data_IF_866152970618
#
_entry.id   IF_866152970618
#
_cell.length_a   1.000
_cell.length_b   1.000
_cell.length_c   1.000
_cell.angle_alpha   90.00
_cell.angle_beta   90.00
_cell.angle_gamma   90.00
#
_symmetry.space_group_name_H-M   'P 1'
#
loop_
_entity.id
_entity.type
_entity.pdbx_description
1 polymer ?
#
# COMPACT_ATOMS: atom_id res chain seq x y z
N UNK A 1 6.58 -34.64 30.07
CA UNK A 1 7.56 -34.09 29.25
C UNK A 1 7.90 -33.98 27.96
N UNK A 2 7.14 -33.82 27.04
CA UNK A 2 6.72 -33.81 25.41
C UNK A 2 5.47 -33.64 25.35
N UNK A 3 4.54 -32.29 25.25
CA UNK A 3 3.50 -31.86 24.70
C UNK A 3 4.01 -31.06 23.48
N UNK A 4 3.61 -32.20 22.39
CA UNK A 4 3.37 -31.41 21.07
C UNK A 4 3.30 -30.88 20.79
N UNK A 5 3.75 -29.40 20.57
CA UNK A 5 3.56 -28.51 19.97
C UNK A 5 3.30 -28.31 18.54
N UNK A 6 2.19 -29.31 17.96
CA UNK A 6 1.46 -29.59 16.67
C UNK A 6 0.94 -27.64 16.28
N UNK A 7 2.24 -26.70 16.01
CA UNK A 7 1.61 -25.63 15.39
C UNK A 7 0.30 -26.02 14.16
N UNK A 8 -0.70 -25.15 14.52
CA UNK A 8 -2.00 -25.54 13.49
C UNK A 8 -1.38 -25.71 12.18
N UNK A 9 -1.70 -26.36 11.04
CA UNK A 9 -1.76 -26.26 9.42
C UNK A 9 -2.28 -25.56 9.04
N UNK A 10 -1.68 -24.31 8.86
CA UNK A 10 -1.93 -22.83 8.20
C UNK A 10 -1.61 -23.00 7.09
N UNK A 11 -2.81 -23.64 6.07
CA UNK A 11 -2.33 -23.85 4.59
C UNK A 11 -1.79 -22.59 4.28
N UNK A 12 -0.10 -22.23 3.81
CA UNK A 12 0.72 -21.31 3.70
C UNK A 12 0.45 -21.06 2.61
N UNK A 13 -0.14 -19.90 2.02
CA UNK A 13 -0.13 -19.31 1.22
C UNK A 13 1.22 -18.61 0.62
N UNK A 14 1.26 -19.28 -1.05
CA UNK A 14 2.29 -18.34 -1.82
C UNK A 14 2.34 -17.14 -1.48
N UNK A 15 2.94 -16.41 -1.72
CA UNK A 15 2.79 -14.53 -1.07
C UNK A 15 2.68 -14.39 -3.08
N UNK A 16 1.69 -14.14 -3.77
CA UNK A 16 1.99 -14.08 -4.98
C UNK A 16 2.27 -12.48 -5.44
N UNK A 17 2.85 -11.54 -6.30
CA UNK A 17 3.72 -10.33 -6.24
C UNK A 17 2.58 -9.36 -6.07
N UNK A 18 1.09 -9.40 -6.10
CA UNK A 18 0.12 -9.08 -5.19
C UNK A 18 -0.43 -9.14 -4.46
N UNK A 19 0.01 -9.82 -2.90
CA UNK A 19 -0.52 -10.41 -2.38
C UNK A 19 -0.65 -9.45 -1.12
N UNK A 20 -1.62 -8.58 -0.99
CA UNK A 20 -1.48 -7.90 -0.05
C UNK A 20 -2.05 -7.71 1.64
N UNK A 21 -2.02 -9.13 2.12
CA UNK A 21 -2.25 -9.45 3.47
C UNK A 21 -1.53 -11.30 2.96
N UNK A 22 -0.11 -11.17 3.75
CA UNK A 22 0.52 -12.51 3.79
C UNK A 22 0.84 -12.82 5.53
N UNK A 23 0.57 -14.09 5.57
CA UNK A 23 0.84 -14.47 7.20
C UNK A 23 1.97 -15.72 6.82
N UNK A 24 3.52 -15.07 7.03
CA UNK A 24 4.82 -16.31 7.16
C UNK A 24 4.53 -16.09 5.89
N UNK A 25 5.23 -15.19 5.06
CA UNK A 25 5.57 -15.20 3.44
C UNK A 25 6.86 -16.09 3.51
N UNK A 26 7.20 -17.03 2.32
CA UNK A 26 8.32 -17.77 2.41
C UNK A 26 9.10 -17.12 1.11
N UNK A 27 8.81 -16.28 0.55
CA UNK A 27 9.47 -15.78 -0.57
C UNK A 27 9.60 -13.82 -0.96
N UNK A 28 9.54 -13.71 0.61
CA UNK A 28 10.10 -12.22 0.90
C UNK A 28 10.87 -12.18 1.79
N UNK A 29 12.28 -11.61 1.53
CA UNK A 29 12.81 -11.20 2.11
C UNK A 29 13.96 -9.58 1.79
N UNK A 30 14.15 -9.08 3.06
CA UNK A 30 14.55 -7.61 2.83
C UNK A 30 15.74 -7.74 3.77
N UNK A 31 16.71 -6.42 2.95
CA UNK A 31 18.24 -6.29 2.81
C UNK A 31 19.52 -6.33 4.13
N UNK A 32 17.94 -5.66 4.91
CA UNK A 32 18.54 -5.37 6.35
C UNK A 32 17.94 -6.97 7.61
N UNK A 33 17.38 -7.90 6.90
CA UNK A 33 16.91 -8.57 7.91
C UNK A 33 18.04 -9.46 8.23
N UNK A 34 18.16 -9.79 9.83
CA UNK A 34 19.21 -10.65 10.02
C UNK A 34 18.58 -11.87 10.08
N UNK A 35 19.78 -13.07 10.01
CA UNK A 35 19.66 -14.43 9.58
C UNK A 35 18.74 -14.90 11.01
N UNK A 36 18.86 -14.94 12.19
CA UNK A 36 17.82 -15.23 12.73
C UNK A 36 16.32 -14.13 12.93
N UNK A 37 15.45 -13.63 11.95
CA UNK A 37 14.66 -12.87 12.11
C UNK A 37 13.67 -13.70 10.92
N UNK A 38 12.47 -14.22 11.31
CA UNK A 38 11.82 -14.21 10.90
C UNK A 38 10.39 -13.53 10.28
N UNK A 39 10.18 -13.09 8.90
CA UNK A 39 8.65 -12.36 8.54
C UNK A 39 7.78 -13.20 9.01
N UNK A 40 6.45 -12.69 10.04
CA UNK A 40 5.45 -13.26 10.38
C UNK A 40 4.29 -12.79 9.45
N UNK A 41 4.62 -11.15 9.50
CA UNK A 41 3.27 -11.08 8.69
C UNK A 41 3.73 -9.67 7.93
N UNK A 42 3.87 -9.86 6.18
CA UNK A 42 3.48 -8.73 5.31
C UNK A 42 2.09 -8.00 4.70
N UNK A 43 1.74 -6.87 4.84
CA UNK A 43 0.75 -5.96 4.88
C UNK A 43 1.04 -4.89 3.67
N UNK A 44 -0.02 -4.48 2.92
CA UNK A 44 -0.18 -3.74 1.52
C UNK A 44 -1.23 -3.22 1.64
N UNK A 45 -1.37 -1.90 1.11
CA UNK A 45 -2.71 -1.06 0.72
C UNK A 45 -3.92 -2.24 0.22
N UNK A 46 -4.88 -2.15 0.46
CA UNK A 46 -5.74 -2.85 -0.74
C UNK A 46 -5.80 -2.48 -2.19
N UNK A 47 -6.21 -3.72 -2.34
CA UNK A 47 -6.61 -2.79 -4.30
C UNK A 47 -7.43 -1.95 -4.73
N UNK A 48 -8.39 -1.87 -3.58
CA UNK A 48 -9.49 -1.12 -3.60
C UNK A 48 -9.49 0.25 -3.47
N UNK A 49 -8.07 0.68 -3.05
CA UNK A 49 -8.01 2.00 -2.89
C UNK A 49 -6.86 2.81 -3.98
N UNK A 50 -6.65 1.73 -5.22
CA UNK A 50 -6.54 2.12 -6.40
C UNK A 50 -7.48 2.31 -7.76
N UNK A 51 -8.92 2.40 -7.10
CA UNK A 51 -10.05 2.05 -7.76
C UNK A 51 -10.06 4.08 -7.90
N UNK A 52 -10.09 4.86 -7.01
CA UNK A 52 -10.11 6.33 -6.82
C UNK A 52 -9.12 6.62 -7.85
N UNK A 53 -7.74 6.28 -7.86
CA UNK A 53 -6.95 7.46 -8.92
C UNK A 53 -6.96 6.98 -10.36
N UNK A 54 -7.18 5.44 -10.36
CA UNK A 54 -8.04 5.19 -11.56
C UNK A 54 -9.27 5.66 -12.02
N UNK A 55 -10.07 6.18 -11.41
CA UNK A 55 -11.42 6.81 -11.69
C UNK A 55 -11.10 7.84 -12.24
N UNK A 56 -10.50 8.87 -11.36
CA UNK A 56 -9.88 9.94 -12.07
C UNK A 56 -9.18 10.37 -13.75
N UNK A 57 -8.16 9.09 -13.56
CA UNK A 57 -7.27 8.88 -14.67
C UNK A 57 -8.29 8.67 -15.86
N UNK A 58 -8.92 7.70 -15.54
CA UNK A 58 -9.71 7.64 -17.03
C UNK A 58 -10.98 8.45 -17.36
N UNK A 59 -11.30 9.17 -16.63
CA UNK A 59 -12.31 10.57 -16.54
C UNK A 59 -11.12 11.48 -17.20
N UNK A 60 -10.00 12.20 -16.84
CA UNK A 60 -9.07 12.81 -17.70
C UNK A 60 -8.41 11.97 -19.28
N UNK A 61 -8.79 11.06 -19.29
CA UNK A 61 -8.30 10.48 -20.74
C UNK A 61 -9.40 10.50 -21.60
N UNK A 62 -10.67 10.44 -21.16
CA UNK A 62 -12.18 10.62 -22.30
C UNK A 62 -11.69 12.26 -22.14
N UNK A 63 -10.99 13.49 -21.79
CA UNK A 63 -11.17 14.94 -21.47
C UNK A 63 -11.34 14.89 -22.72
N UNK A 64 -10.27 15.01 -23.19
CA UNK A 64 -9.70 15.36 -24.95
C UNK A 64 -11.04 14.82 -25.93
N UNK A 65 -11.67 13.44 -25.86
CA UNK A 65 -12.22 13.26 -26.08
C UNK A 65 -13.78 14.09 -26.76
N UNK A 66 -14.07 13.93 -25.31
CA UNK A 66 -15.46 15.21 -24.96
C UNK A 66 -15.20 16.33 -25.68
N UNK A 67 -14.12 17.27 -25.50
CA UNK A 67 -13.79 18.11 -26.13
C UNK A 67 -13.75 18.52 -28.04
N UNK A 68 -13.05 17.31 -28.30
CA UNK A 68 -13.35 16.96 -29.74
C UNK A 68 -14.86 17.09 -30.45
N UNK A 69 -15.80 16.16 -29.64
CA UNK A 69 -16.93 16.00 -29.88
C UNK A 69 -17.82 16.85 -29.48
N UNK A 70 -17.87 18.14 -28.69
CA UNK A 70 -17.72 19.18 -27.90
C UNK A 70 -17.60 20.26 -28.82
N UNK A 71 -16.67 20.34 -29.77
CA UNK A 71 -15.87 21.56 -30.40
C UNK A 71 -16.46 21.34 -31.61
N UNK A 72 -16.81 20.06 -32.18
CA UNK A 72 -17.60 19.78 -33.54
C UNK A 72 -19.16 19.74 -33.45
N UNK A 73 -19.87 19.98 -32.10
CA UNK A 73 -21.19 19.88 -32.26
C UNK A 73 -21.48 21.76 -32.64
N UNK A 74 -20.29 22.55 -31.99
CA UNK A 74 -20.34 24.07 -32.23
C UNK A 74 -20.04 24.49 -33.77
N UNK A 75 -19.30 23.47 -34.27
CA UNK A 75 -19.13 24.11 -35.81
C UNK A 75 -17.64 25.02 -35.49
N UNK A 76 -16.83 24.91 -34.10
CA UNK A 76 -15.82 25.65 -34.28
C UNK A 76 -14.10 24.91 -34.88
N UNK A 77 -13.73 25.43 -35.71
CA UNK A 77 -12.81 24.58 -36.37
C UNK A 77 -11.46 25.07 -36.23
N UNK A 78 -10.64 24.42 -35.06
CA UNK A 78 -9.65 25.11 -34.67
C UNK A 78 -8.31 24.35 -35.41
N UNK A 79 -9.17 23.03 -35.62
CA UNK A 79 -8.05 22.37 -36.51
C UNK A 79 -8.02 22.63 -38.04
N UNK A 80 -8.39 23.70 -38.56
CA UNK A 80 -8.37 23.85 -40.10
C UNK A 80 -7.08 24.37 -40.49
N UNK A 81 -5.89 24.83 -39.56
CA UNK A 81 -4.65 25.25 -40.41
C UNK A 81 -3.79 24.17 -39.84
N UNK A 82 -2.69 23.89 -40.70
CA UNK A 82 -1.68 22.91 -40.41
C UNK A 82 -0.95 22.99 -39.53
N UNK A 83 -0.41 24.36 -39.10
CA UNK A 83 0.02 24.98 -37.77
C UNK A 83 -0.57 24.55 -36.63
N UNK A 84 -1.90 24.59 -36.52
CA UNK A 84 -3.11 24.47 -35.40
C UNK A 84 -2.72 22.78 -35.35
N UNK A 85 -2.58 21.85 -36.35
CA UNK A 85 -2.39 20.39 -36.44
C UNK A 85 -1.48 19.95 -35.93
N UNK A 86 -0.27 20.58 -36.17
CA UNK A 86 0.99 20.62 -35.59
C UNK A 86 1.08 20.64 -34.42
N UNK A 87 0.81 21.47 -33.60
CA UNK A 87 0.48 22.26 -32.16
C UNK A 87 -0.44 20.86 -31.37
N UNK A 88 -1.45 20.91 -31.92
CA UNK A 88 -2.44 19.87 -31.49
C UNK A 88 -1.78 18.51 -31.25
N UNK A 89 -1.36 18.00 -31.98
CA UNK A 89 -0.72 16.60 -31.69
C UNK A 89 0.22 16.63 -30.45
N UNK A 90 1.36 17.35 -30.22
CA UNK A 90 2.08 17.42 -29.72
C UNK A 90 1.52 17.60 -28.23
N UNK A 91 0.35 19.08 -28.43
CA UNK A 91 -0.02 18.94 -26.78
C UNK A 91 -0.90 17.68 -26.65
N UNK A 92 -1.45 17.15 -27.66
CA UNK A 92 -2.02 15.94 -26.75
C UNK A 92 -1.39 14.73 -26.31
N UNK A 93 -0.03 14.77 -27.00
CA UNK A 93 1.07 13.70 -26.19
C UNK A 93 1.54 14.11 -25.03
N UNK A 94 1.88 15.36 -24.92
CA UNK A 94 2.42 15.71 -23.64
C UNK A 94 1.45 15.65 -22.58
N UNK A 95 -0.06 15.75 -23.17
CA UNK A 95 -1.34 15.58 -22.12
C UNK A 95 -1.57 14.16 -21.75
N UNK A 96 -1.33 13.17 -22.58
CA UNK A 96 -0.97 11.72 -22.37
C UNK A 96 0.12 11.01 -21.28
N UNK A 97 1.19 11.84 -21.92
CA UNK A 97 2.64 11.65 -21.19
C UNK A 97 2.40 11.81 -19.78
N UNK A 98 1.58 13.06 -19.17
CA UNK A 98 1.54 13.80 -17.73
C UNK A 98 0.28 12.95 -17.20
N UNK A 99 -0.85 11.78 -17.89
CA UNK A 99 -1.73 10.89 -17.25
C UNK A 99 -0.91 9.99 -16.79
N UNK A 100 -0.04 9.67 -17.76
CA UNK A 100 0.47 8.20 -17.81
C UNK A 100 1.65 8.19 -16.52
N UNK A 101 2.14 9.21 -16.41
CA UNK A 101 3.41 9.71 -15.41
C UNK A 101 2.83 9.77 -13.85
N UNK A 102 1.14 9.97 -13.90
CA UNK A 102 0.09 10.40 -12.61
C UNK A 102 -0.56 9.02 -12.38
N UNK A 103 -0.54 7.98 -13.22
CA UNK A 103 -0.86 6.72 -13.00
C UNK A 103 0.34 6.42 -12.89
N UNK A 104 1.68 6.05 -13.35
CA UNK A 104 2.30 4.99 -13.04
C UNK A 104 3.19 5.59 -11.90
N UNK A 105 3.05 6.87 -11.37
CA UNK A 105 3.71 7.43 -9.69
C UNK A 105 2.79 6.68 -8.55
N UNK A 106 0.93 6.66 -9.05
CA UNK A 106 0.04 6.34 -8.43
C UNK A 106 0.62 4.75 -7.79
N UNK A 107 0.58 4.06 -8.74
CA UNK A 107 0.77 2.28 -9.04
C UNK A 107 2.24 1.96 -8.21
N UNK A 108 3.03 3.34 -8.28
CA UNK A 108 4.75 3.00 -7.59
C UNK A 108 4.28 2.76 -5.94
N UNK A 109 3.68 4.37 -5.35
CA UNK A 109 3.30 4.04 -4.41
C UNK A 109 2.81 3.17 -4.04
N UNK A 110 1.50 2.71 -4.09
CA UNK A 110 0.71 1.54 -4.01
C UNK A 110 1.53 0.55 -3.81
N UNK A 111 2.19 0.16 -5.05
CA UNK A 111 3.24 -0.83 -4.52
C UNK A 111 4.60 -1.19 -3.88
N UNK A 112 4.73 -0.25 -4.04
CA UNK A 112 6.51 -0.20 -2.92
C UNK A 112 6.09 0.47 -1.43
N UNK A 113 4.92 1.05 -1.16
CA UNK A 113 4.32 0.87 0.27
C UNK A 113 4.47 -0.19 1.10
N UNK A 114 4.87 -0.60 1.95
CA UNK A 114 4.55 -1.75 2.86
C UNK A 114 5.19 -2.26 3.83
N UNK A 115 4.36 -2.57 4.69
CA UNK A 115 4.66 -2.89 6.12
C UNK A 115 4.74 -4.24 6.53
N UNK A 116 5.74 -4.60 7.14
CA UNK A 116 6.37 -5.51 7.51
C UNK A 116 6.48 -5.87 9.29
N UNK A 117 5.99 -7.53 9.34
CA UNK A 117 6.28 -7.54 10.91
C UNK A 117 7.09 -8.46 10.83
N UNK A 118 8.58 -8.62 11.77
CA UNK A 118 8.61 -9.99 11.87
C UNK A 118 8.33 -9.81 13.22
N UNK A 119 9.60 -11.43 13.90
CA UNK A 119 9.53 -11.98 15.15
C UNK A 119 10.68 -10.89 16.17
N UNK A 120 11.03 -9.89 15.58
CA UNK A 120 11.86 -8.89 16.09
C UNK A 120 11.56 -7.42 16.35
N UNK A 121 10.95 -7.17 15.20
CA UNK A 121 10.71 -5.68 15.25
C UNK A 121 9.83 -5.46 13.90
N UNK A 122 8.59 -4.54 13.77
CA UNK A 122 8.37 -3.89 12.71
C UNK A 122 8.77 -3.00 12.35
N UNK A 123 8.47 -3.05 10.65
CA UNK A 123 9.53 -2.37 9.50
C UNK A 123 8.26 -1.49 8.35
N UNK A 124 8.37 -0.15 8.50
CA UNK A 124 7.85 0.43 7.70
C UNK A 124 8.33 1.30 6.78
N UNK A 125 7.85 0.82 5.58
CA UNK A 125 8.64 1.23 4.21
C UNK A 125 7.66 1.83 3.45
N UNK A 126 8.17 3.47 3.68
CA UNK A 126 6.96 4.38 2.90
C UNK A 126 8.07 4.89 1.99
N UNK A 127 7.08 5.61 0.66
CA UNK A 127 7.85 6.18 -0.63
C UNK A 127 6.86 7.18 -0.80
N UNK A 128 7.27 8.44 0.22
CA UNK A 128 6.46 9.79 0.33
C UNK A 128 7.05 10.41 -1.12
N UNK A 129 8.43 9.93 -1.54
CA UNK A 129 8.78 10.53 -2.69
C UNK A 129 9.00 9.85 -3.90
N UNK A 130 8.90 9.83 -5.30
CA UNK A 130 9.87 8.85 -6.56
C UNK A 130 11.46 8.57 -5.91
N UNK A 131 12.07 10.04 -5.32
CA UNK A 131 13.41 9.73 -4.62
C UNK A 131 13.80 9.06 -3.33
N UNK A 132 12.59 9.32 -2.14
CA UNK A 132 12.72 8.89 -0.89
C UNK A 132 11.75 8.28 -0.60
N UNK A 133 13.15 6.90 -0.25
CA UNK A 133 12.37 5.85 0.38
C UNK A 133 12.87 6.11 1.84
N UNK A 134 11.65 6.18 3.07
CA UNK A 134 11.49 6.35 4.59
C UNK A 134 11.65 5.17 4.79
N UNK A 135 12.20 4.58 5.46
CA UNK A 135 12.63 3.07 6.29
C UNK A 135 12.52 3.62 7.68
N UNK A 136 11.09 3.41 8.47
CA UNK A 136 11.15 2.77 9.67
C UNK A 136 11.05 1.99 10.17
N UNK A 137 12.10 1.89 11.63
CA UNK A 137 11.97 0.19 12.11
C UNK A 137 12.14 0.73 13.97
N UNK A 138 11.06 -0.50 14.61
CA UNK A 138 10.87 -0.02 15.55
C UNK A 138 11.14 -1.57 16.66
N UNK A 139 11.84 -1.68 17.20
CA UNK A 139 11.54 -3.55 18.22
C UNK A 139 10.46 -3.34 18.21
N UNK A 140 9.77 -4.48 18.13
CA UNK A 140 8.21 -5.50 18.91
C UNK A 140 8.38 -5.32 20.50
N UNK A 141 9.16 -5.12 21.46
CA UNK A 141 9.62 -4.45 22.69
C UNK A 141 9.18 -3.11 22.90
N UNK A 142 8.94 -2.01 21.88
CA UNK A 142 8.80 -0.86 22.14
C UNK A 142 7.75 -0.38 21.66
N UNK A 143 7.09 -1.48 21.30
CA UNK A 143 5.70 -1.65 20.92
C UNK A 143 4.76 -1.05 21.98
N UNK A 144 3.79 -0.37 22.29
CA UNK A 144 2.42 -0.25 23.58
C UNK A 144 1.79 -0.73 23.27
N UNK A 145 1.18 -0.22 22.09
CA UNK A 145 -0.37 -0.80 21.59
C UNK A 145 -0.41 -0.72 20.47
N UNK A 146 -1.57 -1.40 19.35
CA UNK A 146 -2.07 -1.75 18.50
C UNK A 146 -3.43 -1.92 18.05
N UNK A 147 -3.71 -0.59 17.55
CA UNK A 147 -5.52 0.22 17.06
C UNK A 147 -5.50 -0.48 15.62
N UNK A 148 -6.71 -0.51 15.28
CA UNK A 148 -7.23 -0.35 14.09
C UNK A 148 -8.53 0.17 13.75
N UNK A 149 -8.77 1.51 12.52
CA UNK A 149 -9.81 1.90 12.19
C UNK A 149 -10.16 1.43 11.36
N UNK A 150 -11.54 1.19 11.20
CA UNK A 150 -12.69 1.31 10.00
C UNK A 150 -13.38 1.61 9.73
N UNK A 151 -13.35 3.29 9.33
CA UNK A 151 -14.23 4.27 9.41
C UNK A 151 -14.98 4.65 7.89
N UNK A 152 -16.70 3.93 7.47
CA UNK A 152 -17.35 4.33 6.92
C UNK A 152 -18.15 2.77 6.07
N UNK A 153 -18.65 3.24 5.36
CA UNK A 153 -19.40 1.90 4.48
C UNK A 153 -18.66 1.22 3.85
N UNK A 154 -17.61 1.59 2.84
CA UNK A 154 -16.98 0.88 1.94
C UNK A 154 -15.63 0.13 2.28
N UNK A 155 -14.68 0.88 3.75
CA UNK A 155 -13.57 -0.10 4.12
C UNK A 155 -14.71 -1.27 5.08
N UNK A 156 -15.79 -1.22 5.32
CA UNK A 156 -16.59 -2.21 6.25
C UNK A 156 -16.74 -3.06 5.05
N UNK A 157 -17.22 -2.98 3.98
CA UNK A 157 -17.74 -3.84 3.29
C UNK A 157 -16.39 -4.28 2.52
N UNK A 158 -15.35 -3.90 2.36
CA UNK A 158 -14.42 -4.74 1.52
C UNK A 158 -13.33 -5.15 2.86
N UNK A 159 -13.57 -5.28 3.98
CA UNK A 159 -13.24 -5.74 4.60
C UNK A 159 -11.17 -4.87 5.04
N UNK A 160 -11.30 -3.86 4.73
CA UNK A 160 -9.56 -2.80 4.18
C UNK A 160 -10.02 -2.20 6.17
N UNK A 161 -9.03 -1.01 6.45
CA UNK A 161 -9.18 0.02 7.26
C UNK A 161 -7.68 0.24 7.36
N UNK A 162 -7.30 1.03 8.54
CA UNK A 162 -6.03 1.54 8.70
C UNK A 162 -5.69 1.24 10.43
N UNK A 163 -4.26 0.45 10.65
CA UNK A 163 -4.12 0.28 11.79
C UNK A 163 -2.75 0.95 12.01
N UNK A 164 -2.72 1.03 13.42
CA UNK A 164 -1.95 2.49 13.76
C UNK A 164 -1.15 1.48 15.31
N UNK A 165 -0.14 1.83 15.49
CA UNK A 165 1.27 1.08 15.96
C UNK A 165 1.65 2.59 16.89
N UNK A 166 1.49 2.20 18.30
CA UNK A 166 2.03 3.51 19.08
C UNK A 166 3.22 3.02 20.07
N UNK A 167 4.14 3.72 19.58
CA UNK A 167 5.77 3.23 20.58
C UNK A 167 5.66 4.00 21.49
N UNK A 168 6.71 3.13 22.40
CA UNK A 168 7.06 4.25 23.97
C UNK A 168 7.95 5.24 23.42
N UNK A 169 8.15 6.13 24.24
CA UNK A 169 8.71 7.45 24.59
C UNK A 169 8.71 8.64 23.57
N UNK A 170 9.57 8.69 23.00
CA UNK A 170 9.42 9.72 22.09
C UNK A 170 9.84 9.58 20.45
N UNK A 171 10.08 7.44 20.57
CA UNK A 171 9.90 7.33 19.11
C UNK A 171 8.77 7.48 17.96
N UNK A 172 9.09 7.17 16.92
CA UNK A 172 8.04 7.80 15.96
C UNK A 172 6.53 6.89 16.19
N UNK A 173 5.40 7.19 15.63
CA UNK A 173 4.69 6.25 15.60
C UNK A 173 4.16 6.04 14.19
N UNK A 174 3.93 4.75 14.30
CA UNK A 174 3.84 3.83 12.73
C UNK A 174 2.00 3.32 12.38
N UNK A 175 2.00 3.41 11.00
CA UNK A 175 0.93 3.62 10.56
C UNK A 175 0.82 2.57 9.27
N UNK A 176 -0.33 1.64 8.94
CA UNK A 176 -0.30 1.11 7.88
C UNK A 176 -1.94 1.24 7.50
N UNK A 177 -2.08 2.55 6.30
CA UNK A 177 -3.41 2.66 5.83
C UNK A 177 -3.97 1.55 4.46
N UNK A 178 -5.02 1.97 4.78
CA UNK A 178 -5.75 0.85 4.27
C UNK A 178 -5.63 -0.77 3.57
N UNK A 179 -5.12 -1.05 4.77
CA UNK A 179 -4.76 -2.91 4.93
C UNK A 179 -5.74 -3.57 4.77
N UNK A 180 -5.53 -4.82 4.36
CA UNK A 180 -7.01 -6.32 4.41
C UNK A 180 -6.78 -6.40 5.83
N UNK A 181 -7.89 -6.60 6.08
CA UNK A 181 -7.96 -7.32 7.26
C UNK A 181 -7.74 -6.64 8.81
N UNK A 182 -7.73 -5.60 9.04
CA UNK A 182 -6.90 -4.79 9.97
C UNK A 182 -6.90 -5.48 11.15
N UNK A 183 -8.68 -6.00 11.35
CA UNK A 183 -8.62 -6.78 12.63
C UNK A 183 -7.69 -7.92 12.97
N UNK A 184 -7.41 -8.71 12.01
CA UNK A 184 -6.18 -10.07 11.99
C UNK A 184 -5.12 -9.16 12.44
N UNK A 185 -4.93 -8.73 11.50
CA UNK A 185 -3.57 -7.75 12.24
C UNK A 185 -2.97 -7.53 13.11
N UNK A 186 -3.85 -6.43 13.91
CA UNK A 186 -3.60 -5.98 15.03
C UNK A 186 -3.91 -7.02 15.98
N UNK A 187 -4.63 -8.20 15.87
CA UNK A 187 -4.76 -9.67 16.58
C UNK A 187 -3.55 -10.23 16.63
N UNK A 188 -3.01 -10.21 15.80
CA UNK A 188 -1.24 -11.08 15.57
C UNK A 188 -0.08 -10.37 15.79
N UNK A 189 -0.25 -8.85 15.80
CA UNK A 189 0.64 -7.93 16.24
C UNK A 189 0.82 -8.11 17.67
N UNK A 190 -0.50 -7.69 18.45
CA UNK A 190 -1.03 -8.10 19.96
C UNK A 190 0.06 -8.80 20.72
N UNK A 191 -0.39 -10.28 19.87
CA UNK A 191 0.11 -11.54 20.69
C UNK A 191 1.57 -11.92 20.41
N UNK A 192 2.29 -10.97 19.12
CA UNK A 192 3.68 -10.95 19.08
C UNK A 192 4.39 -9.94 20.03
N UNK A 193 3.66 -9.43 20.54
CA UNK A 193 4.36 -7.81 21.42
C UNK A 193 4.03 -8.67 22.94
N UNK A 194 2.45 -9.54 22.72
CA UNK A 194 2.56 -9.83 24.32
C UNK A 194 3.54 -11.33 24.74
N UNK A 195 4.06 -11.68 23.68
CA UNK A 195 5.10 -13.15 24.30
C UNK A 195 6.71 -12.25 24.07
N UNK A 196 6.45 -10.86 23.13
CA UNK A 196 7.46 -10.48 23.36
C UNK A 196 8.36 -9.76 24.64
N UNK A 197 7.01 -9.65 25.41
CA UNK A 197 7.54 -9.36 26.74
C UNK A 197 7.43 -10.06 28.04
N UNK A 198 7.24 -11.05 27.79
CA UNK A 198 7.49 -11.82 28.36
C UNK A 198 8.57 -12.94 28.32
N UNK A 199 9.27 -12.81 27.40
CA UNK A 199 10.92 -13.39 27.26
C UNK A 199 11.91 -12.52 27.69
N UNK A 200 11.43 -11.15 28.04
CA UNK A 200 12.41 -10.42 28.73
C UNK A 200 12.59 -10.39 30.58
N UNK A 201 11.40 -11.46 30.98
CA UNK A 201 11.40 -11.44 32.42
C UNK A 201 12.03 -12.81 32.44
#
# INVERSE_FOLDING_TARGET
MKDIFVAPKQNKPHSHTFSTFSHYPKDVSFQTQKENESIILFLRSHLITNLSWIFIASILIMLPLIILILLSSFELDFLSTPAAGRFTVVFTLLYYLLIFSYVFLSFLRWFYNVFIVTSQRVVDIDYSDIVIHNIALTNLTHVQDVNYTQSGFIPTFFNYGDLFIQTAGDERNFEALSVPKPREATHIIGDLTGKSHLNLK
#
